data_IF_474830655625
#
_entry.id   IF_474830655625
#
_cell.length_a   1.000
_cell.length_b   1.000
_cell.length_c   1.000
_cell.angle_alpha   90.00
_cell.angle_beta   90.00
_cell.angle_gamma   90.00
#
_symmetry.space_group_name_H-M   'P 1'
#
loop_
_entity.id
_entity.type
_entity.pdbx_description
1 polymer ?
#
# COMPACT_ATOMS: atom_id res chain seq x y z
N UNK A 1 73.29 -16.35 -31.40
CA UNK A 1 72.16 -17.00 -30.24
C UNK A 1 71.13 -15.23 -30.30
N UNK A 2 70.15 -15.35 -30.81
CA UNK A 2 69.18 -14.09 -30.95
C UNK A 2 68.30 -14.31 -30.22
N UNK A 3 68.36 -13.66 -28.90
CA UNK A 3 66.95 -13.79 -27.92
C UNK A 3 65.98 -12.87 -28.17
N UNK A 4 64.61 -12.74 -28.62
CA UNK A 4 63.69 -12.69 -29.08
C UNK A 4 62.73 -12.32 -27.61
N UNK A 5 62.69 -11.41 -27.59
CA UNK A 5 61.84 -10.55 -26.34
C UNK A 5 60.41 -10.95 -26.86
N UNK A 6 59.34 -11.75 -25.97
CA UNK A 6 57.95 -11.57 -26.70
C UNK A 6 57.46 -10.25 -25.69
N UNK A 7 57.47 -9.12 -25.67
CA UNK A 7 56.14 -8.20 -25.36
C UNK A 7 54.80 -8.47 -25.09
N UNK A 8 54.18 -9.27 -23.88
CA UNK A 8 52.66 -9.26 -23.68
C UNK A 8 52.16 -8.00 -23.78
N UNK A 9 51.36 -7.44 -24.63
CA UNK A 9 50.28 -6.30 -24.03
C UNK A 9 49.38 -6.94 -23.82
N UNK A 10 49.01 -6.68 -22.46
CA UNK A 10 48.02 -6.49 -21.54
C UNK A 10 46.48 -5.18 -21.82
N UNK A 11 45.91 -5.89 -22.95
CA UNK A 11 44.75 -5.03 -23.41
C UNK A 11 43.54 -5.29 -21.82
N UNK A 12 43.70 -4.15 -21.62
CA UNK A 12 42.20 -3.64 -20.01
C UNK A 12 41.38 -3.50 -20.85
N UNK A 13 40.26 -4.17 -21.26
CA UNK A 13 39.12 -3.79 -21.35
C UNK A 13 38.00 -2.99 -19.96
N UNK A 14 38.23 -1.76 -19.98
CA UNK A 14 36.98 -1.25 -19.16
C UNK A 14 35.57 -1.34 -19.57
N UNK A 15 35.37 -2.63 -19.44
CA UNK A 15 33.42 -2.19 -19.33
C UNK A 15 32.77 -1.42 -18.37
N UNK A 16 32.52 0.05 -19.43
CA UNK A 16 32.06 0.87 -18.53
C UNK A 16 30.59 0.30 -18.73
N UNK A 17 29.56 -0.45 -17.70
CA UNK A 17 28.70 -0.38 -17.39
C UNK A 17 28.13 0.52 -16.61
N UNK A 18 27.31 1.47 -18.16
CA UNK A 18 26.30 2.73 -18.29
C UNK A 18 24.97 2.15 -17.12
N UNK A 19 25.09 2.65 -15.77
CA UNK A 19 23.93 2.47 -14.99
C UNK A 19 22.90 3.59 -16.22
N UNK A 20 21.69 3.24 -16.58
CA UNK A 20 20.77 3.67 -17.17
C UNK A 20 20.17 4.26 -15.18
N UNK A 21 20.31 5.73 -14.89
CA UNK A 21 19.24 5.86 -13.77
C UNK A 21 17.93 6.02 -14.69
N UNK A 22 17.38 5.72 -14.52
CA UNK A 22 15.71 5.56 -15.07
C UNK A 22 15.47 7.22 -14.36
N UNK A 23 14.96 7.93 -15.17
CA UNK A 23 14.75 9.35 -15.19
C UNK A 23 13.61 9.31 -14.84
N UNK A 24 13.50 9.63 -13.15
CA UNK A 24 12.23 9.73 -12.15
C UNK A 24 11.67 10.45 -12.79
N UNK A 25 10.51 10.34 -13.52
CA UNK A 25 9.40 11.04 -14.25
C UNK A 25 9.17 12.12 -13.46
N UNK A 26 9.92 13.33 -13.70
CA UNK A 26 9.31 14.60 -12.87
C UNK A 26 7.60 14.73 -12.60
N UNK A 27 7.09 15.16 -11.48
CA UNK A 27 5.23 15.75 -11.98
C UNK A 27 5.77 16.44 -12.90
N UNK A 28 4.61 16.98 -13.37
CA UNK A 28 4.27 17.83 -14.55
C UNK A 28 4.49 19.27 -13.45
N UNK A 29 5.18 20.16 -14.18
CA UNK A 29 5.13 21.62 -13.54
C UNK A 29 3.98 21.69 -13.53
N UNK A 30 3.49 22.53 -11.78
CA UNK A 30 2.68 22.98 -11.07
C UNK A 30 2.08 24.20 -11.71
N UNK A 31 1.03 24.65 -13.15
CA UNK A 31 0.58 25.68 -13.38
C UNK A 31 0.28 25.25 -15.21
N UNK A 32 0.77 23.97 -16.01
CA UNK A 32 0.00 23.88 -16.92
C UNK A 32 -1.52 23.21 -17.17
N UNK A 33 -2.67 24.07 -17.77
CA UNK A 33 -4.06 24.05 -17.91
C UNK A 33 -4.14 22.54 -18.56
N UNK A 34 -4.48 22.00 -18.05
CA UNK A 34 -4.24 20.02 -18.36
C UNK A 34 -5.84 20.46 -18.97
N UNK A 35 -5.70 20.38 -20.51
CA UNK A 35 -7.49 20.54 -21.38
C UNK A 35 -8.35 19.33 -21.05
N UNK A 36 -8.10 18.32 -20.07
CA UNK A 36 -8.94 16.96 -19.62
C UNK A 36 -9.87 18.01 -18.67
N UNK A 37 -9.48 19.28 -17.75
CA UNK A 37 -9.68 19.57 -16.73
C UNK A 37 -10.53 21.10 -16.85
N UNK A 38 -12.05 21.09 -16.82
CA UNK A 38 -12.00 22.89 -16.38
C UNK A 38 -12.03 23.48 -15.34
N UNK A 39 -11.21 24.28 -15.23
CA UNK A 39 -10.66 25.57 -13.69
C UNK A 39 -9.14 24.36 -13.63
N UNK A 40 -8.74 25.14 -12.64
CA UNK A 40 -7.50 24.97 -12.61
C UNK A 40 -7.54 24.18 -11.24
N UNK A 41 -6.24 22.96 -11.39
CA UNK A 41 -5.91 21.34 -10.97
C UNK A 41 -4.43 21.56 -10.76
N UNK A 42 -4.12 21.00 -9.49
CA UNK A 42 -3.03 20.62 -8.78
C UNK A 42 -2.78 19.85 -8.73
N UNK A 43 -1.62 18.49 -9.30
CA UNK A 43 -1.36 17.80 -8.85
C UNK A 43 -0.24 17.46 -7.75
N UNK A 44 -1.21 17.03 -6.18
CA UNK A 44 -0.39 16.60 -5.13
C UNK A 44 0.89 15.57 -5.11
N UNK A 45 1.79 15.82 -4.53
CA UNK A 45 2.49 14.41 -4.14
C UNK A 45 1.91 13.51 -2.72
N UNK A 46 1.78 12.37 -3.60
CA UNK A 46 1.19 11.17 -2.47
C UNK A 46 2.16 10.07 -1.91
N UNK A 47 3.79 10.64 -1.89
CA UNK A 47 4.97 10.13 -1.07
C UNK A 47 4.51 9.04 0.12
N UNK A 48 4.00 9.89 0.89
CA UNK A 48 3.22 9.59 1.98
C UNK A 48 2.25 8.33 1.96
N UNK A 49 1.79 7.97 0.95
CA UNK A 49 0.54 6.93 0.76
C UNK A 49 1.28 5.88 0.95
N UNK A 50 0.66 5.05 1.73
CA UNK A 50 1.24 3.48 1.31
C UNK A 50 0.08 2.36 0.70
N UNK A 51 0.08 1.65 -0.46
CA UNK A 51 -1.05 1.02 -0.60
C UNK A 51 -0.73 -0.67 -1.18
N UNK A 52 -1.45 -1.35 -0.57
CA UNK A 52 -1.10 -2.53 -0.49
C UNK A 52 -2.25 -3.73 -0.72
N UNK A 53 -2.62 -4.74 -1.62
CA UNK A 53 -3.61 -5.23 -1.67
C UNK A 53 -3.48 -6.45 -0.68
N UNK A 54 -4.24 -6.96 0.10
CA UNK A 54 -4.23 -8.55 0.65
C UNK A 54 -5.95 -9.04 0.48
N UNK A 55 -5.07 -10.44 0.51
CA UNK A 55 -6.17 -11.36 0.76
C UNK A 55 -6.35 -11.72 2.43
N UNK A 56 -7.79 -12.09 2.63
CA UNK A 56 -7.74 -12.47 3.48
C UNK A 56 -8.80 -14.09 3.62
N UNK A 57 -8.35 -14.82 4.14
CA UNK A 57 -9.16 -16.34 3.83
C UNK A 57 -10.40 -16.07 4.86
N UNK A 58 -11.32 -16.80 4.61
CA UNK A 58 -12.86 -16.79 5.66
C UNK A 58 -12.40 -16.63 7.22
N UNK A 59 -13.06 -15.94 7.84
CA UNK A 59 -12.77 -15.67 9.20
C UNK A 59 -11.05 -15.02 9.36
N UNK A 60 -10.63 -14.89 8.70
CA UNK A 60 -9.28 -13.90 8.97
C UNK A 60 -9.42 -12.96 9.11
N UNK A 61 -8.37 -12.33 10.20
CA UNK A 61 -9.02 -10.84 10.80
C UNK A 61 -7.42 -10.26 11.32
N UNK A 62 -7.63 -8.93 10.93
CA UNK A 62 -6.59 -8.37 12.11
C UNK A 62 -6.67 -8.42 13.04
N UNK A 63 -5.62 -8.19 13.93
CA UNK A 63 -5.60 -7.46 15.45
C UNK A 63 -6.49 -5.96 15.86
N UNK A 64 -7.34 -5.63 16.95
CA UNK A 64 -7.17 -4.22 17.38
C UNK A 64 -6.10 -3.36 16.32
N UNK A 65 -6.18 -2.31 15.99
CA UNK A 65 -5.02 -1.76 16.12
C UNK A 65 -5.77 -0.18 15.27
N UNK A 66 -4.42 1.15 15.21
CA UNK A 66 -4.88 2.56 14.48
C UNK A 66 -4.28 2.60 13.88
N UNK A 67 -3.75 3.68 13.25
CA UNK A 67 -3.60 4.31 12.54
C UNK A 67 -2.88 5.89 12.68
N UNK A 68 -2.09 6.59 12.69
CA UNK A 68 -1.87 7.78 13.08
C UNK A 68 -2.47 8.97 12.63
N UNK A 69 -2.57 8.86 10.81
CA UNK A 69 -3.20 9.25 10.19
C UNK A 69 -4.59 9.07 9.10
N UNK A 70 -4.62 7.72 9.50
CA UNK A 70 -6.28 6.99 9.10
C UNK A 70 -5.52 5.82 7.89
N UNK A 71 -6.71 5.30 7.44
CA UNK A 71 -6.90 4.17 6.81
C UNK A 71 -7.95 4.48 5.60
N UNK A 72 -7.95 4.12 4.02
CA UNK A 72 -9.18 3.76 3.53
C UNK A 72 -8.84 1.90 2.89
N UNK A 73 -10.58 1.64 3.46
CA UNK A 73 -10.77 0.20 3.10
C UNK A 73 -11.10 0.04 1.53
N UNK A 74 -11.18 -0.21 0.46
CA UNK A 74 -11.81 -0.57 -1.00
C UNK A 74 -12.04 -2.22 -0.92
N UNK A 75 -13.51 -3.17 -1.04
CA UNK A 75 -13.62 -4.63 -1.09
C UNK A 75 -13.61 -4.81 -2.80
N UNK A 76 -12.36 -5.17 -3.07
CA UNK A 76 -12.33 -5.59 -4.38
C UNK A 76 -12.97 -7.02 -4.92
N UNK A 77 -13.12 -8.16 -3.79
CA UNK A 77 -13.71 -9.29 -3.86
C UNK A 77 -14.07 -10.20 -2.72
N UNK A 78 -15.14 -10.58 -2.79
CA UNK A 78 -16.10 -11.29 -1.37
C UNK A 78 -16.17 -10.36 -0.97
N UNK A 79 -16.20 -10.66 0.92
CA UNK A 79 -17.00 -9.36 1.70
C UNK A 79 -16.22 -9.32 2.73
N UNK A 80 -16.27 -7.69 3.48
CA UNK A 80 -15.17 -7.39 4.51
C UNK A 80 -15.92 -7.14 5.44
N UNK A 81 -15.87 -7.28 6.87
CA UNK A 81 -16.07 -7.44 7.95
C UNK A 81 -15.03 -6.33 8.84
N UNK A 82 -15.84 -5.44 9.46
CA UNK A 82 -14.92 -4.08 10.35
C UNK A 82 -15.61 -4.04 11.53
N UNK A 83 -15.12 -3.58 12.23
CA UNK A 83 -15.39 -2.68 13.48
C UNK A 83 -14.52 -1.79 13.91
N UNK A 84 -15.03 -0.64 14.34
CA UNK A 84 -14.68 0.63 14.77
C UNK A 84 -15.19 0.60 16.84
N UNK A 85 -14.00 0.56 16.99
CA UNK A 85 -14.18 0.31 18.90
C UNK A 85 -15.21 1.55 19.34
N UNK A 86 -16.04 1.25 20.15
CA UNK A 86 -17.23 1.36 20.62
C UNK A 86 -18.64 1.49 19.31
N UNK A 87 -18.72 0.99 18.12
CA UNK A 87 -19.29 1.28 17.33
C UNK A 87 -19.72 -0.35 17.04
N UNK A 88 -21.06 -0.66 16.54
CA UNK A 88 -21.75 -1.78 15.40
C UNK A 88 -20.46 -2.04 14.74
N UNK A 89 -20.69 -3.68 13.99
CA UNK A 89 -20.03 -4.54 13.47
C UNK A 89 -20.42 -4.29 12.23
N UNK A 90 -19.70 -4.06 11.05
CA UNK A 90 -20.06 -3.75 9.94
C UNK A 90 -19.70 -4.69 9.11
N UNK A 91 -20.51 -5.04 7.93
CA UNK A 91 -20.63 -5.54 6.73
C UNK A 91 -20.14 -4.65 5.27
N UNK A 92 -19.33 -4.94 4.23
CA UNK A 92 -18.89 -4.24 3.26
C UNK A 92 -18.96 -5.55 2.18
N UNK A 93 -19.56 -5.14 0.45
CA UNK A 93 -19.72 -5.95 -0.72
C UNK A 93 -18.70 -5.11 -1.03
N UNK A 94 -18.42 -5.86 -2.09
CA UNK A 94 -17.42 -5.43 -3.68
C UNK A 94 -18.06 -4.24 -4.13
N UNK A 95 -16.48 -3.10 -4.56
CA UNK A 95 -17.30 -1.88 -4.99
C UNK A 95 -17.27 -1.26 -3.16
N UNK A 96 -17.47 -1.50 -2.22
CA UNK A 96 -17.87 -0.72 -1.49
C UNK A 96 -16.40 -0.44 -0.59
N UNK A 97 -16.23 0.58 0.72
CA UNK A 97 -15.11 1.25 0.97
C UNK A 97 -15.86 1.25 2.41
N UNK A 98 -14.77 1.73 3.50
CA UNK A 98 -14.48 2.20 4.69
C UNK A 98 -13.12 3.04 5.17
N UNK A 99 -13.72 3.99 5.59
CA UNK A 99 -12.45 5.31 5.65
C UNK A 99 -12.50 4.67 7.27
N UNK A 100 -11.55 5.26 7.69
CA UNK A 100 -11.01 5.28 9.27
C UNK A 100 -9.67 6.13 9.32
N UNK A 101 -10.72 7.32 10.74
CA UNK A 101 -10.37 8.11 10.80
C UNK A 101 -8.92 8.08 12.12
N UNK A 102 -7.61 8.95 11.37
CA UNK A 102 -6.78 8.80 12.29
C UNK A 102 -6.83 8.71 13.51
N UNK A 103 -6.34 8.14 14.22
CA UNK A 103 -6.24 7.61 16.08
C UNK A 103 -7.35 6.59 15.97
N UNK A 104 -8.54 6.44 15.22
CA UNK A 104 -9.54 5.50 15.78
C UNK A 104 -9.01 3.71 15.73
N UNK A 105 -9.25 3.38 17.26
CA UNK A 105 -9.30 2.01 16.68
C UNK A 105 -10.06 1.43 16.18
N UNK A 106 -9.52 0.25 15.46
CA UNK A 106 -10.57 -0.76 14.53
C UNK A 106 -10.24 -1.75 14.54
N UNK A 107 -10.08 -2.86 13.75
CA UNK A 107 -10.09 -4.40 13.23
C UNK A 107 -10.81 -4.50 11.84
N UNK A 108 -10.17 -5.67 11.40
CA UNK A 108 -11.12 -5.61 9.71
C UNK A 108 -10.66 -7.08 9.36
N UNK A 109 -11.32 -7.62 8.56
CA UNK A 109 -11.12 -9.19 7.79
C UNK A 109 -11.82 -9.45 7.04
N UNK A 110 -12.24 -10.72 6.63
CA UNK A 110 -13.18 -10.95 5.92
C UNK A 110 -14.26 -11.84 6.95
N UNK A 111 -15.30 -11.47 6.51
CA UNK A 111 -16.46 -12.64 7.13
C UNK A 111 -16.73 -14.15 7.03
N UNK A 112 -17.28 -14.92 8.49
CA UNK A 112 -17.00 -16.12 8.57
C UNK A 112 -17.12 -16.86 6.89
N UNK A 113 -16.81 -17.66 6.17
CA UNK A 113 -17.60 -18.27 5.14
C UNK A 113 -17.31 -17.63 3.66
N UNK A 114 -16.51 -16.74 3.51
CA UNK A 114 -16.23 -16.25 2.32
C UNK A 114 -14.53 -15.66 2.50
N UNK A 115 -14.36 -15.64 1.79
CA UNK A 115 -12.77 -14.79 0.99
C UNK A 115 -12.83 -13.41 0.93
N UNK A 116 -12.24 -13.09 1.15
CA UNK A 116 -12.03 -11.13 1.14
C UNK A 116 -10.62 -10.95 0.12
N UNK A 117 -10.43 -10.14 -0.59
CA UNK A 117 -9.17 -9.12 -0.93
C UNK A 117 -9.64 -7.38 -1.21
N UNK A 118 -8.70 -7.42 -0.16
CA UNK A 118 -9.30 -5.67 -0.12
C UNK A 118 -7.95 -5.27 -0.53
N UNK A 119 -8.25 -3.42 -1.34
CA UNK A 119 -6.95 -2.92 -1.46
C UNK A 119 -6.89 -2.03 0.23
N UNK A 120 -5.66 -1.92 0.86
CA UNK A 120 -5.63 -0.86 1.85
C UNK A 120 -4.75 0.74 1.36
N UNK A 121 -5.30 1.66 1.94
CA UNK A 121 -4.71 2.89 1.44
C UNK A 121 -4.18 3.28 2.99
N UNK A 122 -2.89 3.36 3.37
CA UNK A 122 -2.76 4.00 4.44
C UNK A 122 -2.21 5.41 4.20
N UNK A 123 -2.54 6.91 4.73
CA UNK A 123 -2.55 8.18 4.64
C UNK A 123 -1.35 8.57 5.59
N UNK A 124 -0.02 7.94 5.64
CA UNK A 124 1.32 7.74 6.52
C UNK A 124 0.94 7.41 7.78
N UNK A 125 2.17 7.92 8.40
CA UNK A 125 2.59 7.60 10.00
C UNK A 125 2.72 6.11 10.31
N UNK A 126 2.45 6.12 11.58
CA UNK A 126 2.64 4.47 12.19
C UNK A 126 1.14 3.95 12.62
N UNK A 127 1.10 2.73 12.14
CA UNK A 127 0.43 1.46 12.62
C UNK A 127 0.78 1.02 14.40
N UNK A 128 -0.14 1.49 15.08
CA UNK A 128 -0.07 0.97 16.74
C UNK A 128 -0.88 -0.38 16.52
N UNK A 129 -0.29 -1.45 16.91
CA UNK A 129 -1.22 -2.67 17.32
C UNK A 129 -1.41 -2.86 18.11
N UNK A 130 -2.35 -3.22 18.66
CA UNK A 130 -3.05 -4.07 20.24
C UNK A 130 -3.06 -5.43 20.25
N UNK A 131 -4.28 -5.46 20.65
CA UNK A 131 -4.85 -6.83 21.64
C UNK A 131 -5.33 -7.82 20.29
N UNK A 132 -5.10 -9.17 20.14
CA UNK A 132 -5.67 -9.74 19.05
C UNK A 132 -7.34 -9.35 19.47
N UNK A 133 -8.46 -9.43 18.15
CA UNK A 133 -9.92 -9.41 18.08
C UNK A 133 -10.31 -11.14 18.71
N UNK A 134 -10.69 -11.12 19.26
CA UNK A 134 -11.29 -12.51 20.14
C UNK A 134 -12.39 -12.93 19.18
N UNK A 135 -13.05 -14.65 19.44
CA UNK A 135 -13.98 -14.94 18.38
C UNK A 135 -15.08 -14.22 19.30
N UNK A 136 -15.33 -13.87 19.92
CA UNK A 136 -16.31 -13.26 20.89
C UNK A 136 -17.03 -12.07 20.20
N UNK A 137 -15.94 -11.11 20.04
CA UNK A 137 -15.73 -10.29 19.79
C UNK A 137 -16.10 -9.90 18.42
N UNK A 138 -15.38 -10.50 17.52
CA UNK A 138 -15.54 -11.06 15.99
C UNK A 138 -17.14 -11.50 15.55
N UNK A 139 -17.86 -12.10 16.29
CA UNK A 139 -19.09 -12.21 16.27
C UNK A 139 -20.14 -11.30 16.61
N UNK A 140 -19.78 -10.39 17.27
CA UNK A 140 -20.59 -9.11 18.03
C UNK A 140 -21.38 -9.94 19.45
N UNK A 141 -20.34 -10.38 19.82
CA UNK A 141 -20.41 -10.86 21.40
C UNK A 141 -20.01 -10.44 22.41
#
# INVERSE_FOLDING_TARGET
>A
MKRVAVLLSLALALAASTYWVGEAQQPPAAGADDPHFTGKTVVMDGKDLSVARRRFEPGARTAWHSHDRGQLLLVEEGRLRTQKKGQAIKELGVGESDYTAPNLVHWHGAVPGQALVQLNVGFGGETKWLEPVTDAQYQGR
#
